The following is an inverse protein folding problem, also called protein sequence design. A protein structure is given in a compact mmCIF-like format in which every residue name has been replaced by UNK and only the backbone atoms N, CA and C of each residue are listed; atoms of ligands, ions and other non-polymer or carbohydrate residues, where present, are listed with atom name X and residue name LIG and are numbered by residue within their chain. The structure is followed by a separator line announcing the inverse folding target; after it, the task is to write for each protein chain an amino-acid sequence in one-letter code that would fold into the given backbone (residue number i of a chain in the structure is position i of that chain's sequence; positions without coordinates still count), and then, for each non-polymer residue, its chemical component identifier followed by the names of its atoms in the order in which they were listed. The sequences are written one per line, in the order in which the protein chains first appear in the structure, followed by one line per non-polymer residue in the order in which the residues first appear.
data_IF_286928513566
#
_entry.id   IF_286928513566
#
_cell.length_a   1.000
_cell.length_b   1.000
_cell.length_c   1.000
_cell.angle_alpha   90.00
_cell.angle_beta   90.00
_cell.angle_gamma   90.00
#
_symmetry.space_group_name_H-M   'P 1'
#
loop_
_entity.id
_entity.type
_entity.pdbx_description
1 polymer ?
#
# COMPACT_ATOMS: atom_id res chain seq x y z
N UNK A 1 17.24 -5.43 -3.87
CA UNK A 1 16.01 -5.23 -2.47
C UNK A 1 14.72 -5.14 -3.38
N UNK A 2 13.85 -6.60 -3.34
CA UNK A 2 12.71 -6.47 -3.85
C UNK A 2 11.81 -5.56 -2.98
N UNK A 3 11.01 -4.99 -3.55
CA UNK A 3 9.82 -3.92 -2.58
C UNK A 3 8.72 -3.98 -3.66
N UNK A 4 7.68 -3.83 -2.91
CA UNK A 4 6.48 -3.88 -2.98
C UNK A 4 5.91 -2.68 -2.64
N UNK A 5 4.56 -2.48 -2.55
CA UNK A 5 3.84 -0.59 -2.46
C UNK A 5 2.39 -1.16 -1.73
N UNK A 6 2.37 -0.40 -0.94
CA UNK A 6 0.71 -0.18 -0.18
C UNK A 6 0.11 1.32 -0.15
N UNK A 7 -0.53 1.59 -0.44
CA UNK A 7 -2.05 2.85 -0.60
C UNK A 7 -2.26 2.77 0.78
N UNK A 8 -1.45 3.92 1.43
CA UNK A 8 -2.04 4.04 2.93
C UNK A 8 -2.61 5.15 3.13
N UNK A 9 -3.56 5.52 3.60
CA UNK A 9 -4.58 6.54 3.78
C UNK A 9 -3.47 7.32 5.52
N UNK A 10 -3.66 8.54 5.22
CA UNK A 10 -2.55 9.85 6.17
C UNK A 10 -3.23 9.38 7.49
N UNK A 11 -4.42 8.85 8.02
CA UNK A 11 -4.86 8.79 9.23
C UNK A 11 -4.71 7.39 9.67
N UNK A 12 -4.71 6.80 8.88
CA UNK A 12 -4.30 5.11 9.42
C UNK A 12 -2.25 5.42 9.57
N UNK A 13 -1.65 5.63 8.69
CA UNK A 13 -0.48 6.30 9.01
C UNK A 13 -0.04 6.63 9.95
N UNK A 14 -0.85 7.88 10.16
CA UNK A 14 -0.62 8.39 11.31
C UNK A 14 -0.99 7.86 12.79
N UNK A 15 -1.89 7.34 12.62
CA UNK A 15 -2.13 6.09 13.67
C UNK A 15 -1.05 5.16 14.57
N UNK A 16 -0.87 4.59 13.28
CA UNK A 16 0.63 3.52 13.81
C UNK A 16 1.80 4.06 12.95
N UNK A 17 2.47 5.09 13.00
CA UNK A 17 3.82 5.01 12.13
C UNK A 17 4.83 5.75 13.28
N UNK A 18 4.46 5.73 14.61
CA UNK A 18 5.05 5.55 15.55
C UNK A 18 5.41 3.99 16.15
N UNK A 19 4.21 3.10 15.90
CA UNK A 19 4.21 1.55 16.42
C UNK A 19 5.27 0.69 15.80
N UNK A 20 5.59 -0.56 16.39
CA UNK A 20 6.48 -1.35 16.00
C UNK A 20 5.77 -2.08 14.63
N UNK A 21 4.74 -1.95 14.53
CA UNK A 21 3.51 -2.54 13.52
C UNK A 21 2.42 -1.30 12.60
N UNK A 22 2.52 -1.30 11.18
CA UNK A 22 1.37 -1.02 10.98
C UNK A 22 0.04 -1.89 10.41
N UNK A 23 -1.07 -1.99 10.93
CA UNK A 23 -2.26 -2.17 10.47
C UNK A 23 -3.24 -1.21 9.33
N UNK A 24 -4.36 -1.20 8.33
CA UNK A 24 -5.24 -0.68 8.29
C UNK A 24 -6.48 -1.16 8.21
N UNK A 25 -7.47 -1.25 7.89
CA UNK A 25 -9.26 -1.81 8.07
C UNK A 25 -9.25 -2.70 7.05
N UNK A 26 -8.53 -3.03 6.31
CA UNK A 26 -8.68 -4.08 5.05
C UNK A 26 -8.39 -5.40 6.16
N UNK A 27 -7.01 -5.64 7.01
CA UNK A 27 -6.78 -6.91 7.76
C UNK A 27 -8.17 -7.03 8.63
N UNK A 28 -8.34 -6.48 9.07
CA UNK A 28 -9.76 -6.94 10.19
C UNK A 28 -10.78 -6.92 9.15
N UNK A 29 -11.28 -6.48 7.85
CA UNK A 29 -12.52 -6.59 7.16
C UNK A 29 -12.22 -7.98 6.18
N UNK A 30 -11.08 -8.20 5.80
CA UNK A 30 -11.02 -9.24 4.80
C UNK A 30 -9.82 -10.12 4.86
N UNK A 31 -8.81 -10.12 5.90
CA UNK A 31 -7.90 -11.08 6.69
C UNK A 31 -6.66 -10.45 5.80
N UNK A 32 -6.18 -9.41 4.84
CA UNK A 32 -5.34 -9.20 4.66
C UNK A 32 -4.87 -7.48 3.91
N UNK A 33 -4.02 -7.16 4.16
CA UNK A 33 -3.67 -5.33 3.59
C UNK A 33 -3.26 -5.86 2.11
N UNK A 34 -4.04 -5.04 1.30
CA UNK A 34 -3.66 -4.76 -0.39
C UNK A 34 -2.18 -4.13 -0.58
N UNK A 35 -2.04 -4.86 -1.51
CA UNK A 35 -0.61 -3.89 -2.01
C UNK A 35 -0.33 -4.38 -3.36
N UNK A 36 0.70 -3.30 -4.05
CA UNK A 36 1.23 -3.81 -5.70
C UNK A 36 2.33 -3.98 -5.58
N UNK A 37 2.66 -4.46 -6.59
CA UNK A 37 4.12 -5.37 -7.01
C UNK A 37 4.48 -3.84 -7.82
N UNK A 38 4.36 -3.17 -8.44
CA UNK A 38 5.44 -2.27 -9.02
C UNK A 38 4.46 -0.60 -8.72
N UNK A 39 5.39 0.68 -9.05
CA UNK A 39 4.14 1.53 -9.32
C UNK A 39 3.58 1.84 -10.49
N UNK A 40 3.71 1.29 -11.42
CA UNK A 40 2.38 1.30 -12.38
C UNK A 40 1.32 0.81 -11.93
N UNK A 41 0.81 -0.80 -11.03
CA UNK A 41 0.20 -1.05 -10.44
C UNK A 41 -0.09 -0.20 -9.26
N UNK A 42 0.33 0.34 -8.56
CA UNK A 42 0.01 1.10 -7.69
C UNK A 42 -1.01 2.16 -7.74
N UNK A 43 0.02 2.59 -9.03
CA UNK A 43 -0.85 3.91 -9.81
C UNK A 43 -2.37 3.48 -10.12
N UNK A 44 -2.53 2.74 -10.84
CA UNK A 44 -3.58 1.76 -11.39
C UNK A 44 -5.03 2.34 -10.45
N UNK A 45 -4.48 1.30 -9.13
CA UNK A 45 -5.22 1.39 -7.90
C UNK A 45 -5.41 2.28 -7.52
N UNK A 46 -4.53 3.15 -7.48
CA UNK A 46 -4.86 4.80 -6.54
C UNK A 46 -6.09 5.25 -7.63
N UNK A 47 -5.82 5.70 -9.17
CA UNK A 47 -6.89 6.21 -9.40
C UNK A 47 -8.24 5.40 -9.59
N UNK A 48 -8.46 4.09 -9.52
CA UNK A 48 -9.20 3.31 -9.44
C UNK A 48 -10.32 4.05 -8.24
N UNK A 49 -9.71 3.49 -6.77
CA UNK A 49 -9.92 3.68 -5.73
C UNK A 49 -9.94 4.88 -4.86
N UNK A 50 -9.34 5.80 -5.06
CA UNK A 50 -8.32 6.65 -4.46
C UNK A 50 -8.18 8.42 -5.35
N UNK A 51 -9.30 8.13 -6.28
CA UNK A 51 -9.30 9.79 -7.04
C UNK A 51 -9.70 10.65 -6.42
N UNK A 52 -8.98 11.72 -6.13
CA UNK A 52 -9.27 12.70 -5.62
C UNK A 52 -8.91 12.99 -4.14
N UNK A 53 -8.53 12.01 -3.80
CA UNK A 53 -7.48 11.73 -2.33
C UNK A 53 -6.27 12.25 -2.23
N UNK A 54 -6.61 13.53 -1.12
CA UNK A 54 -5.36 14.35 -0.63
C UNK A 54 -4.63 13.50 0.47
N UNK A 55 -2.94 13.80 0.41
CA UNK A 55 -2.66 13.00 1.32
C UNK A 55 -2.10 11.36 1.30
N UNK A 56 -2.96 10.77 0.29
CA UNK A 56 -2.73 10.02 0.23
C UNK A 56 -0.95 9.22 0.25
N UNK A 57 -0.38 8.38 0.73
CA UNK A 57 0.85 7.58 0.92
C UNK A 57 1.09 6.45 0.36
N UNK A 58 2.48 6.46 -0.13
CA UNK A 58 3.07 5.29 -0.48
C UNK A 58 3.89 4.54 0.44
N UNK A 59 3.64 3.41 0.99
CA UNK A 59 4.58 2.72 2.03
C UNK A 59 5.01 1.36 1.04
N UNK A 60 6.62 1.97 0.77
CA UNK A 60 7.90 1.09 -0.04
C UNK A 60 8.23 0.09 1.04
N UNK A 61 8.05 -0.99 0.66
CA UNK A 61 8.08 -2.25 1.47
C UNK A 61 9.00 -3.49 1.23
N UNK A 62 10.79 -3.46 1.94
CA UNK A 62 11.28 -4.50 1.83
C UNK A 62 10.92 -5.91 1.98
N UNK A 63 10.05 -6.62 1.10
CA UNK A 63 9.94 -7.72 0.76
C UNK A 63 10.85 -8.92 2.10
N UNK A 64 11.93 -8.79 1.62
CA UNK A 64 12.75 -9.90 2.48
C UNK A 64 12.37 -9.31 4.04
N UNK A 65 12.48 -8.32 4.83
CA UNK A 65 12.24 -7.20 5.80
C UNK A 65 10.74 -8.26 6.31
N UNK A 66 9.72 -8.32 5.72
CA UNK A 66 8.24 -8.83 5.97
C UNK A 66 8.51 -9.89 6.78
N UNK A 67 7.62 -9.80 8.00
CA UNK A 67 7.04 -10.84 8.82
C UNK A 67 5.76 -11.24 8.94
N UNK A 68 4.70 -10.74 8.22
CA UNK A 68 3.53 -11.65 8.13
C UNK A 68 3.87 -12.44 6.65
N UNK A 69 3.35 -12.85 6.46
CA UNK A 69 2.85 -14.31 5.07
C UNK A 69 2.34 -13.24 3.77
N UNK A 70 3.15 -13.47 3.34
CA UNK A 70 2.84 -12.70 1.70
C UNK A 70 2.39 -13.67 0.98
N UNK A 71 1.52 -13.42 0.18
CA UNK A 71 0.81 -14.36 -1.01
C UNK A 71 0.37 -13.56 -2.16
N UNK A 72 0.72 -13.83 -3.25
CA UNK A 72 0.36 -13.18 -4.33
C UNK A 72 -1.41 -13.76 -5.29
N UNK A 73 -2.01 -13.19 -5.48
CA UNK A 73 -2.98 -13.58 -5.21
C UNK A 73 -4.39 -12.82 -6.13
N UNK A 74 -4.87 -13.82 -7.38
CA UNK A 74 -5.81 -13.31 -8.42
C UNK A 74 -6.73 -12.09 -8.05
N UNK A 75 -7.12 -11.38 -8.49
CA UNK A 75 -8.26 -10.40 -8.13
C UNK A 75 -9.42 -10.75 -9.12
N UNK A 76 -10.41 -10.36 -8.97
CA UNK A 76 -11.84 -10.58 -9.40
C UNK A 76 -11.06 -10.23 -11.31
N UNK A 77 -11.12 -9.18 -11.80
CA UNK A 77 -10.05 -8.92 -12.62
C UNK A 77 -9.31 -9.71 -13.35
N UNK A 78 -8.99 -11.05 -12.43
CA UNK A 78 -7.41 -11.67 -12.93
C UNK A 78 -6.04 -11.11 -12.71
N UNK A 79 -6.51 -9.41 -12.65
CA UNK A 79 -4.48 -9.32 -12.10
C UNK A 79 -4.10 -9.42 -10.79
N UNK A 80 -3.00 -10.30 -11.05
CA UNK A 80 -2.61 -10.74 -9.41
C UNK A 80 -1.79 -9.37 -8.50
N UNK A 81 -2.66 -9.35 -7.40
CA UNK A 81 -1.35 -8.32 -6.32
C UNK A 81 -1.31 -9.26 -5.43
N UNK A 82 -0.23 -8.55 -4.45
CA UNK A 82 0.50 -9.30 -3.67
C UNK A 82 -0.78 -8.68 -2.17
N UNK A 83 -0.85 -9.58 -1.67
CA UNK A 83 -1.63 -9.17 -0.11
C UNK A 83 -0.69 -10.02 0.51
N UNK A 84 -0.68 -9.35 2.03
CA UNK A 84 0.25 -9.03 3.15
C UNK A 84 -1.00 -10.15 4.11
N UNK A 85 -0.75 -11.06 4.87
CA UNK A 85 -1.78 -11.49 5.80
C UNK A 85 -1.33 -11.43 7.63
N UNK A 86 -1.23 -10.43 7.95
CA UNK A 86 -0.65 -9.86 8.79
C UNK A 86 -0.66 -8.30 9.48
N UNK A 87 -0.30 -7.85 9.98
CA UNK A 87 0.37 -6.51 10.07
C UNK A 87 1.44 -5.95 9.44
N UNK A 88 2.47 -5.19 9.05
CA UNK A 88 3.28 -4.94 8.01
C UNK A 88 4.50 -4.75 9.03
N UNK A 89 5.65 -5.26 9.84
CA UNK A 89 6.46 -4.40 11.05
C UNK A 89 6.93 -3.10 10.53
N UNK A 90 7.11 -2.25 10.60
CA UNK A 90 7.50 -1.07 10.67
C UNK A 90 8.96 -0.76 10.31
N UNK A 91 10.00 -1.49 10.44
CA UNK A 91 11.39 -1.51 9.85
C UNK A 91 11.19 -2.30 8.40
N UNK A 92 10.31 -3.18 8.26
CA UNK A 92 10.36 -3.09 6.42
C UNK A 92 9.64 -2.14 5.60
N UNK A 93 9.43 -0.97 6.10
CA UNK A 93 9.41 0.16 5.13
C UNK A 93 10.46 0.77 4.96
N UNK A 94 10.59 0.41 3.84
CA UNK A 94 11.85 1.28 3.29
C UNK A 94 11.81 2.95 3.02
N UNK A 95 10.93 3.54 2.75
CA UNK A 95 9.98 4.92 2.11
C UNK A 95 8.62 4.80 2.52
N UNK A 96 8.19 6.30 3.04
CA UNK A 96 6.72 6.88 2.84
C UNK A 96 7.28 8.37 1.62
N UNK A 97 6.12 7.39 1.05
CA UNK A 97 6.37 8.60 -0.25
C UNK A 97 4.41 9.30 -0.33
N UNK A 98 4.84 10.80 -0.46
CA UNK A 98 3.31 11.18 -0.79
C UNK A 98 3.10 11.61 -2.07
N UNK A 99 1.26 10.67 -2.02
CA UNK A 99 1.22 10.90 -3.62
C UNK A 99 -0.10 11.76 -3.15
N UNK A 100 0.92 12.91 -4.99
CA UNK A 100 0.08 14.00 -5.31
C UNK A 100 -1.40 13.69 -6.49
N UNK A 101 -2.21 14.11 -6.58
CA UNK A 101 -3.10 13.56 -7.37
C UNK A 101 -3.52 15.58 -8.25
N UNK A 102 -3.57 15.31 -9.76
CA UNK A 102 -3.82 16.78 -10.29
C UNK A 102 -4.95 17.20 -10.41
N UNK A 103 -5.93 18.56 -10.76
CA UNK A 103 -6.84 18.76 -10.86
C UNK A 103 -7.94 18.56 -11.41
N UNK A 104 -7.85 17.35 -12.07
CA UNK A 104 -8.69 16.11 -12.02
C UNK A 104 -8.83 15.02 -11.42
N UNK A 105 -7.99 14.95 -10.02
CA UNK A 105 -8.32 14.34 -9.07
C UNK A 105 -7.17 12.94 -9.86
N UNK A 106 -6.11 12.58 -10.47
CA UNK A 106 -5.44 11.18 -10.85
C UNK A 106 -4.22 12.00 -10.53
N UNK A 107 -3.83 10.52 -10.62
CA UNK A 107 -2.00 10.18 -10.13
C UNK A 107 -1.35 9.93 -11.06
N UNK A 108 -0.10 10.32 -11.50
CA UNK A 108 0.56 10.21 -12.98
C UNK A 108 1.76 9.46 -12.50
N UNK A 109 1.99 9.84 -11.23
CA UNK A 109 3.38 9.67 -11.08
C UNK A 109 3.84 9.19 -9.54
N UNK A 110 4.54 8.48 -9.24
CA UNK A 110 5.07 7.89 -7.42
C UNK A 110 6.52 8.56 -7.97
N UNK A 111 6.73 9.70 -6.65
CA UNK A 111 8.17 10.52 -6.94
C UNK A 111 8.76 10.37 -5.41
#
# INVERSE_FOLDING_TARGET
MKLIYHLAQKDEWNQFSTFAEYSCSSLSDEGFIHCSEDHEQALRVANRLFKGTTGLLVLALDVDKLESPLKREASRSGEIYPHIYGPINTNAISQVLELHCDDNGDFSSIN
#
